data_IF_085965721640
#
_entry.id   IF_085965721640
#
_cell.length_a   1.000
_cell.length_b   1.000
_cell.length_c   1.000
_cell.angle_alpha   90.00
_cell.angle_beta   90.00
_cell.angle_gamma   90.00
#
_symmetry.space_group_name_H-M   'P 1'
#
loop_
_entity.id
_entity.type
_entity.pdbx_description
1 polymer ?
#
# COMPACT_ATOMS: atom_id res chain seq x y z
N UNK A 1 -7.33 -1.56 11.30
CA UNK A 1 -6.13 -1.41 12.41
C UNK A 1 -4.91 -1.51 11.14
N UNK A 2 -4.03 -0.99 11.49
CA UNK A 2 -3.09 -1.15 9.94
C UNK A 2 -1.77 -1.48 10.92
N UNK A 3 -0.83 -2.70 9.84
CA UNK A 3 0.06 -3.42 10.86
C UNK A 3 0.86 -2.46 9.85
N UNK A 4 2.17 -1.78 10.40
CA UNK A 4 3.09 -1.10 10.05
C UNK A 4 4.28 -1.87 9.85
N UNK A 5 4.50 -2.83 10.94
CA UNK A 5 5.62 -3.12 11.11
C UNK A 5 5.76 -5.07 10.32
N UNK A 6 4.60 -5.62 9.48
CA UNK A 6 4.74 -6.48 8.65
C UNK A 6 5.23 -6.29 7.55
N UNK A 7 5.16 -5.09 6.97
CA UNK A 7 5.96 -4.88 5.82
C UNK A 7 7.18 -4.08 5.73
N UNK A 8 7.83 -3.71 6.77
CA UNK A 8 9.18 -3.23 7.06
C UNK A 8 10.26 -3.99 6.38
N UNK A 9 10.59 -5.29 6.35
CA UNK A 9 11.33 -6.01 5.56
C UNK A 9 11.07 -5.84 4.78
N UNK A 10 9.97 -6.22 3.42
CA UNK A 10 9.91 -5.82 1.98
C UNK A 10 10.24 -4.56 1.77
N UNK A 11 9.81 -3.52 2.36
CA UNK A 11 10.52 -1.90 2.36
C UNK A 11 11.82 -1.69 2.16
N UNK A 12 12.53 -2.51 3.24
CA UNK A 12 13.58 -2.37 3.30
C UNK A 12 14.32 -3.23 1.77
N UNK A 13 13.70 -4.36 1.47
CA UNK A 13 14.42 -4.98 0.22
C UNK A 13 14.28 -3.71 -0.92
N UNK A 14 13.21 -3.40 -1.00
CA UNK A 14 12.72 -2.38 -2.43
C UNK A 14 13.65 -1.31 -1.96
N UNK A 15 13.77 -0.50 -0.92
CA UNK A 15 15.39 0.91 -1.18
C UNK A 15 16.75 -0.09 -1.43
N UNK A 16 17.02 -1.44 -1.19
CA UNK A 16 18.08 -1.68 -1.71
C UNK A 16 18.33 -2.35 -3.11
N UNK A 17 16.63 -2.30 -3.78
CA UNK A 17 16.92 -3.39 -4.98
C UNK A 17 16.41 -2.21 -6.22
N UNK A 18 16.03 -0.93 -5.51
CA UNK A 18 15.60 0.32 -6.59
C UNK A 18 16.29 1.44 -5.98
N UNK A 19 17.70 1.95 -7.14
CA UNK A 19 17.91 3.25 -7.41
C UNK A 19 16.97 4.37 -7.39
N UNK A 20 17.43 5.71 -7.01
CA UNK A 20 16.93 7.06 -6.65
C UNK A 20 16.31 7.04 -8.66
N UNK A 21 16.89 6.67 -9.86
CA UNK A 21 16.97 7.09 -10.52
C UNK A 21 15.90 5.75 -11.74
N UNK A 22 15.00 4.82 -10.49
CA UNK A 22 14.39 3.90 -11.01
C UNK A 22 13.02 3.65 -11.06
N UNK A 23 12.28 3.57 -12.28
CA UNK A 23 10.51 3.75 -11.98
C UNK A 23 9.94 3.06 -11.09
N UNK A 24 9.07 3.38 -9.94
CA UNK A 24 8.50 2.59 -9.01
C UNK A 24 7.43 2.60 -9.78
N UNK A 25 6.41 1.46 -9.74
CA UNK A 25 5.14 1.08 -9.93
C UNK A 25 4.45 0.94 -8.88
N UNK A 26 3.38 1.68 -8.62
CA UNK A 26 2.41 1.21 -7.61
C UNK A 26 0.80 0.63 -7.60
N UNK A 27 0.46 -0.43 -7.41
CA UNK A 27 -1.06 -0.85 -7.33
C UNK A 27 -1.80 -0.23 -6.17
N UNK A 28 -3.29 -0.16 -6.39
CA UNK A 28 -3.74 0.34 -5.58
C UNK A 28 -5.28 -0.57 -5.84
N UNK A 29 -5.47 -1.68 -4.40
CA UNK A 29 -6.62 -2.39 -4.82
C UNK A 29 -7.71 -2.16 -3.66
N UNK A 30 -9.10 -2.34 -3.97
CA UNK A 30 -9.84 -2.39 -3.36
C UNK A 30 -10.80 -3.20 -3.16
N UNK A 31 -10.77 -4.19 -2.06
CA UNK A 31 -11.78 -5.89 -2.13
C UNK A 31 -12.31 -5.72 -1.38
N UNK A 32 -13.75 -5.86 -1.58
CA UNK A 32 -14.54 -6.06 -0.16
C UNK A 32 -14.67 -7.42 0.13
N UNK A 33 -14.48 -8.18 1.48
CA UNK A 33 -14.12 -9.17 1.76
C UNK A 33 -15.01 -9.27 2.69
N UNK A 34 -15.88 -10.30 2.90
CA UNK A 34 -17.01 -10.29 3.80
C UNK A 34 -17.94 -9.08 4.00
N UNK A 35 -17.70 -8.75 5.05
CA UNK A 35 -18.43 -7.65 6.09
C UNK A 35 -17.45 -6.24 6.20
N UNK A 36 -16.10 -6.34 5.38
CA UNK A 36 -15.06 -5.45 5.71
C UNK A 36 -14.87 -5.03 4.13
N UNK A 37 -14.36 -3.71 4.16
CA UNK A 37 -13.50 -3.09 2.93
C UNK A 37 -12.25 -2.94 3.39
N UNK A 38 -11.29 -3.87 2.55
CA UNK A 38 -9.90 -3.96 2.36
C UNK A 38 -9.29 -3.10 1.21
N UNK A 39 -8.59 -1.96 2.25
CA UNK A 39 -7.57 -1.60 0.85
C UNK A 39 -6.21 -1.74 0.87
N UNK A 40 -5.78 -2.15 -0.41
CA UNK A 40 -4.05 -2.48 -0.79
C UNK A 40 -3.31 -1.64 -1.27
N UNK A 41 -1.96 -1.40 -0.93
CA UNK A 41 -0.96 -0.85 -1.64
C UNK A 41 -0.05 -1.95 -2.16
N UNK A 42 0.37 -2.11 -3.07
CA UNK A 42 1.45 -3.08 -3.70
C UNK A 42 2.31 -2.08 -4.53
N UNK A 43 3.38 -2.66 -5.00
CA UNK A 43 4.81 -2.25 -5.65
C UNK A 43 5.05 -3.38 -6.62
N UNK A 44 5.40 -2.82 -7.66
CA UNK A 44 5.51 -4.01 -8.49
C UNK A 44 6.59 -4.38 -8.97
N UNK A 45 7.02 -5.11 -8.58
CA UNK A 45 8.78 -5.61 -8.23
C UNK A 45 8.80 -6.82 -9.72
N UNK A 46 9.26 -6.95 -10.69
CA UNK A 46 10.09 -8.62 -10.93
C UNK A 46 8.47 -8.96 -11.38
N UNK A 47 8.06 -8.19 -12.27
CA UNK A 47 6.13 -8.88 -12.48
C UNK A 47 5.56 -9.42 -11.38
N UNK A 48 5.89 -8.89 -10.03
CA UNK A 48 5.06 -9.49 -8.93
C UNK A 48 4.56 -8.02 -7.92
N UNK A 49 3.06 -8.25 -7.81
CA UNK A 49 2.82 -7.60 -6.92
C UNK A 49 3.01 -7.66 -5.49
N UNK A 50 3.90 -6.87 -4.71
CA UNK A 50 4.17 -7.32 -3.30
C UNK A 50 3.44 -5.91 -2.34
N UNK A 51 2.66 -6.53 -1.54
CA UNK A 51 1.63 -5.55 -0.71
C UNK A 51 2.82 -4.86 -0.12
N UNK A 52 2.93 -3.70 0.44
CA UNK A 52 3.23 -2.91 1.14
C UNK A 52 2.65 -2.14 2.55
N UNK A 53 0.83 -2.16 2.56
CA UNK A 53 0.33 -1.28 2.72
C UNK A 53 -1.42 -1.78 2.82
N UNK A 54 -1.44 -2.49 3.91
CA UNK A 54 -3.08 -3.03 4.43
C UNK A 54 -3.73 -1.70 4.99
N UNK A 55 -5.29 -1.33 4.94
CA UNK A 55 -6.14 -1.21 5.90
C UNK A 55 -7.39 -2.03 5.74
N UNK A 56 -8.08 -2.69 6.49
CA UNK A 56 -9.31 -3.20 7.26
C UNK A 56 -9.63 -2.24 7.42
N UNK A 57 -11.29 -1.72 6.80
CA UNK A 57 -12.04 -1.20 7.21
C UNK A 57 -13.28 -1.96 7.87
N UNK A 58 -14.02 -1.58 9.00
CA UNK A 58 -14.87 -1.86 9.61
C UNK A 58 -16.38 -1.49 9.02
N UNK A 59 -16.56 -0.27 8.06
CA UNK A 59 -17.69 0.37 7.82
C UNK A 59 -17.87 -0.56 6.47
N UNK A 60 -19.23 -0.31 6.03
CA UNK A 60 -20.10 -0.38 5.27
C UNK A 60 -19.97 0.63 3.85
N UNK A 61 -19.73 0.50 3.04
CA UNK A 61 -19.61 1.14 1.63
C UNK A 61 -18.57 1.27 1.47
N UNK A 62 -18.57 2.06 0.01
CA UNK A 62 -16.97 2.60 -0.16
C UNK A 62 -16.43 3.62 0.22
N UNK A 63 -14.90 3.65 0.89
CA UNK A 63 -13.79 4.66 1.20
C UNK A 63 -13.91 6.41 -0.05
N UNK A 64 -14.15 7.18 0.81
CA UNK A 64 -14.50 8.47 -0.09
C UNK A 64 -12.75 8.94 -0.89
N UNK A 65 -12.78 10.32 -1.70
CA UNK A 65 -11.83 10.31 -2.50
C UNK A 65 -10.45 11.32 -1.02
N UNK A 66 -11.45 11.47 -0.06
CA UNK A 66 -10.37 12.25 0.92
C UNK A 66 -9.57 10.88 2.00
N UNK A 67 -10.49 10.07 2.43
CA UNK A 67 -10.04 8.62 2.99
C UNK A 67 -8.93 8.01 1.86
N UNK A 68 -9.43 8.01 0.58
CA UNK A 68 -7.95 7.46 -0.17
C UNK A 68 -6.88 8.45 -0.14
N UNK A 69 -6.85 9.38 -0.42
CA UNK A 69 -5.74 10.62 -0.10
C UNK A 69 -4.65 10.39 1.41
N UNK A 70 -5.70 9.92 2.19
CA UNK A 70 -5.51 9.61 3.30
C UNK A 70 -4.44 8.84 3.84
N UNK A 71 -4.88 7.69 3.22
CA UNK A 71 -4.30 6.23 3.08
C UNK A 71 -3.13 6.63 2.17
N UNK A 72 -2.78 6.84 1.36
CA UNK A 72 -1.44 6.89 0.08
C UNK A 72 -1.04 7.77 0.68
N UNK A 73 -1.02 8.85 1.83
CA UNK A 73 0.07 9.43 2.46
C UNK A 73 1.06 9.28 2.84
N UNK A 74 0.99 8.03 4.20
CA UNK A 74 1.89 7.15 4.93
C UNK A 74 2.70 6.91 4.12
N UNK A 75 2.16 6.00 2.96
CA UNK A 75 2.80 5.33 2.04
C UNK A 75 3.98 6.12 1.11
N UNK A 76 3.61 7.65 0.75
CA UNK A 76 4.39 8.25 -0.17
C UNK A 76 5.41 8.55 1.25
N UNK A 77 4.75 9.31 2.36
CA UNK A 77 5.80 9.25 3.37
C UNK A 77 7.12 8.27 3.54
N UNK A 78 6.77 7.07 3.38
CA UNK A 78 8.05 5.51 3.85
C UNK A 78 8.63 5.96 2.46
N UNK A 79 8.49 6.16 1.63
CA UNK A 79 8.79 5.80 0.22
C UNK A 79 9.87 6.97 -0.57
N UNK A 80 9.58 7.92 0.54
CA UNK A 80 10.01 9.42 0.53
C UNK A 80 10.00 10.09 -1.01
N UNK A 81 8.85 9.78 -1.66
CA UNK A 81 8.33 10.57 -2.67
C UNK A 81 7.17 11.61 -2.32
#
# INVERSE_FOLDING_TARGET
MSWPLFWFPIIKIINQEFSDSSQLIFTIDRTQWKNHNIFVIAVIYKKRALAIYWQVFHKKGSTNLAEQKALIKPVLRLLKI
#
